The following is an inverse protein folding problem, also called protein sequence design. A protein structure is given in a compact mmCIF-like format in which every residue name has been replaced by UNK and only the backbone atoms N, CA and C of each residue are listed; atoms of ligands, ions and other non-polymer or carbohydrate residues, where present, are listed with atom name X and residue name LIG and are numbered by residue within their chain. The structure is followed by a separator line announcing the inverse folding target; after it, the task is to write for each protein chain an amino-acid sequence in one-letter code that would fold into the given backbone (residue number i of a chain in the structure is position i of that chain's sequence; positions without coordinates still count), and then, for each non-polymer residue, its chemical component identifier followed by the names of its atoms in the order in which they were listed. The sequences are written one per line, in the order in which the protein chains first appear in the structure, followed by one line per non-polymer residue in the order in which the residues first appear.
data_IF_644942488667
#
_entry.id   IF_644942488667
#
_cell.length_a   1.000
_cell.length_b   1.000
_cell.length_c   1.000
_cell.angle_alpha   90.00
_cell.angle_beta   90.00
_cell.angle_gamma   90.00
#
_symmetry.space_group_name_H-M   'P 1'
#
loop_
_entity.id
_entity.type
_entity.pdbx_description
1 polymer ?
#
# COMPACT_ATOMS: atom_id res chain seq x y z
N UNK A 1 -15.94 -14.47 10.27
CA UNK A 1 -15.09 -13.26 9.04
C UNK A 1 -14.17 -12.75 9.68
N UNK A 2 -12.97 -13.31 9.48
CA UNK A 2 -11.39 -12.67 10.24
C UNK A 2 -11.62 -11.59 10.05
N UNK A 3 -11.96 -10.93 8.25
CA UNK A 3 -11.34 -9.60 7.77
C UNK A 3 -11.91 -8.85 8.89
N UNK A 4 -13.01 -8.69 9.42
CA UNK A 4 -13.40 -7.89 10.26
C UNK A 4 -12.87 -7.28 11.65
N UNK A 5 -12.45 -8.56 11.96
CA UNK A 5 -11.86 -8.23 13.53
C UNK A 5 -9.73 -8.09 13.42
N UNK A 6 -9.82 -7.79 12.04
CA UNK A 6 -8.09 -6.69 11.91
C UNK A 6 -8.27 -5.58 12.32
N UNK A 7 -7.14 -5.26 13.02
CA UNK A 7 -6.98 -4.29 12.78
C UNK A 7 -6.96 -2.79 12.21
N UNK A 8 -6.65 -3.17 10.82
CA UNK A 8 -6.89 -2.65 9.56
C UNK A 8 -8.65 -2.24 9.23
N UNK A 9 -9.10 -2.71 9.74
CA UNK A 9 -10.92 -2.75 9.61
C UNK A 9 -11.15 -2.00 9.83
N UNK A 10 -11.95 -0.98 9.04
CA UNK A 10 -12.30 0.32 9.17
C UNK A 10 -14.00 0.39 8.20
N UNK A 11 -15.13 0.24 8.96
CA UNK A 11 -16.72 -0.17 8.35
C UNK A 11 -16.43 1.25 7.03
N UNK A 12 -16.03 2.37 7.37
CA UNK A 12 -16.22 3.26 6.32
C UNK A 12 -15.20 3.15 4.89
N UNK A 13 -14.37 1.93 5.16
CA UNK A 13 -13.87 2.12 3.71
C UNK A 13 -14.80 1.01 3.18
N UNK A 14 -14.17 0.18 1.69
CA UNK A 14 -14.38 -0.49 1.01
C UNK A 14 -13.64 -1.93 1.49
N UNK A 15 -14.34 -3.30 1.40
CA UNK A 15 -13.51 -4.28 2.08
C UNK A 15 -13.11 -3.76 3.61
N UNK A 16 -13.32 -2.94 4.21
CA UNK A 16 -12.83 -2.46 5.50
C UNK A 16 -11.58 -2.11 5.49
N UNK A 17 -10.46 -1.83 4.49
CA UNK A 17 -9.03 -1.21 4.18
C UNK A 17 -8.69 -0.55 3.54
N UNK A 18 -9.64 -0.35 1.97
CA UNK A 18 -9.43 0.52 0.70
C UNK A 18 -10.24 1.57 1.01
N UNK A 19 -9.63 3.03 0.91
CA UNK A 19 -10.78 4.12 1.21
C UNK A 19 -10.04 5.06 0.25
N UNK A 20 -11.05 6.08 -0.25
CA UNK A 20 -10.89 6.99 -1.28
C UNK A 20 -11.19 6.08 -2.94
N UNK A 21 -12.09 5.66 -2.78
CA UNK A 21 -12.75 4.98 -4.08
C UNK A 21 -14.08 5.10 -3.97
N UNK A 22 -14.16 5.60 -5.91
CA UNK A 22 -15.38 5.32 -6.35
C UNK A 22 -15.94 4.36 -6.63
N UNK A 23 -17.63 4.84 -5.61
CA UNK A 23 -18.17 3.06 -6.04
C UNK A 23 -18.61 2.14 -7.41
N UNK A 24 -17.85 2.59 -8.58
CA UNK A 24 -17.88 2.12 -9.77
C UNK A 24 -16.32 1.39 -9.95
N UNK A 25 -15.08 1.72 -8.97
CA UNK A 25 -13.89 1.37 -9.52
C UNK A 25 -13.20 0.25 -8.65
N UNK A 26 -14.20 -0.91 -7.90
CA UNK A 26 -14.51 -1.76 -6.80
C UNK A 26 -13.14 -2.83 -7.98
N UNK A 27 -12.41 -3.47 -6.99
CA UNK A 27 -11.48 -4.51 -7.27
C UNK A 27 -10.46 -4.51 -8.19
N UNK A 28 -10.93 -3.74 -9.58
CA UNK A 28 -9.41 -3.85 -10.25
C UNK A 28 -9.38 -2.04 -11.04
N UNK A 29 -8.22 -1.55 -10.86
CA UNK A 29 -7.73 -0.13 -11.49
C UNK A 29 -6.85 -0.46 -12.72
N UNK A 30 -7.68 -0.38 -13.85
CA UNK A 30 -7.33 -0.25 -15.39
C UNK A 30 -6.72 0.77 -15.77
N UNK A 31 -7.04 1.98 -14.95
CA UNK A 31 -6.41 3.38 -15.52
C UNK A 31 -4.89 3.28 -15.01
N UNK A 32 -3.99 3.57 -16.50
CA UNK A 32 -2.46 3.60 -16.30
C UNK A 32 -2.25 4.71 -15.41
N UNK A 33 -2.78 5.61 -15.72
CA UNK A 33 -2.40 7.18 -14.94
C UNK A 33 -2.72 7.00 -13.46
N UNK A 34 -2.84 6.39 -13.20
CA UNK A 34 -3.57 5.60 -11.70
C UNK A 34 -2.25 4.77 -11.00
N UNK A 35 -1.48 4.35 -11.92
CA UNK A 35 0.29 3.59 -11.80
C UNK A 35 1.39 4.70 -11.16
N UNK A 36 2.54 4.14 -10.06
CA UNK A 36 3.44 5.02 -10.18
C UNK A 36 4.57 4.83 -11.62
N UNK A 37 4.83 5.62 -12.19
CA UNK A 37 5.25 5.92 -13.49
C UNK A 37 7.21 5.23 -13.00
N UNK A 38 7.08 4.70 -14.04
CA UNK A 38 8.90 4.34 -13.55
C UNK A 38 9.40 3.27 -12.87
N UNK A 39 8.31 2.68 -12.67
CA UNK A 39 8.12 1.63 -11.41
C UNK A 39 8.86 2.05 -10.25
N UNK A 40 8.83 3.42 -9.89
CA UNK A 40 9.92 3.61 -8.82
C UNK A 40 8.81 4.48 -7.96
N UNK A 41 8.70 3.97 -6.65
CA UNK A 41 8.01 4.60 -5.84
C UNK A 41 8.46 5.18 -4.78
N UNK A 42 8.33 6.57 -4.21
CA UNK A 42 9.40 7.35 -3.73
C UNK A 42 8.38 7.04 -2.45
N UNK A 43 8.95 7.06 -0.93
CA UNK A 43 8.47 6.80 0.09
C UNK A 43 9.22 7.57 1.30
N UNK A 44 8.18 7.63 2.40
CA UNK A 44 8.98 8.07 3.65
C UNK A 44 8.61 7.38 4.65
N UNK A 45 9.14 6.91 5.73
CA UNK A 45 8.46 6.16 7.09
C UNK A 45 8.64 7.64 7.93
N UNK A 46 7.27 7.83 8.15
CA UNK A 46 7.24 9.15 9.51
C UNK A 46 7.52 7.93 10.60
N UNK A 47 8.64 9.18 11.30
CA UNK A 47 8.96 9.16 12.86
C UNK A 47 8.42 8.65 13.89
N UNK A 48 6.96 8.69 13.73
CA UNK A 48 6.26 8.08 14.72
C UNK A 48 5.88 6.08 14.33
N UNK A 49 6.20 6.12 12.86
CA UNK A 49 6.28 4.52 12.95
C UNK A 49 8.07 4.09 12.87
N UNK A 50 8.29 4.53 13.53
CA UNK A 50 10.23 3.90 14.00
C UNK A 50 10.33 2.64 14.24
N UNK A 51 9.45 2.21 15.45
CA UNK A 51 9.45 0.94 15.70
C UNK A 51 9.10 -0.28 14.43
N UNK A 52 8.00 0.40 13.47
CA UNK A 52 7.69 -0.77 12.27
C UNK A 52 8.97 -0.65 11.63
N UNK A 53 9.78 0.26 11.47
CA UNK A 53 10.58 0.84 10.24
C UNK A 53 11.82 -0.21 9.40
N UNK A 54 11.95 -1.33 10.88
CA UNK A 54 12.44 -2.54 10.10
C UNK A 54 11.61 -3.28 9.31
N UNK A 55 10.57 -3.72 9.81
CA UNK A 55 9.52 -4.94 8.73
C UNK A 55 9.16 -3.67 7.76
N UNK A 56 9.03 -2.43 7.65
CA UNK A 56 8.59 -1.87 6.42
C UNK A 56 9.39 -1.55 5.48
N UNK A 57 10.50 -1.51 5.65
CA UNK A 57 11.97 -1.91 5.07
C UNK A 57 12.08 -3.27 4.25
N UNK A 58 11.97 -4.36 5.09
CA UNK A 58 11.93 -5.62 5.20
C UNK A 58 10.55 -5.97 3.75
N UNK A 59 9.72 -5.69 3.76
CA UNK A 59 8.48 -6.43 2.93
C UNK A 59 8.78 -4.81 1.54
N UNK A 60 9.07 -3.91 1.73
CA UNK A 60 9.95 -3.30 0.57
C UNK A 60 10.71 -3.98 -0.57
N UNK A 61 12.13 -4.41 0.71
CA UNK A 61 12.64 -5.24 -0.16
C UNK A 61 12.73 -6.58 -0.49
N UNK A 62 12.01 -7.33 -0.34
CA UNK A 62 10.97 -8.84 -0.41
C UNK A 62 10.20 -8.01 -2.04
N UNK A 63 9.50 -6.89 -2.11
CA UNK A 63 8.86 -6.69 -3.42
C UNK A 63 9.80 -6.38 -4.46
N UNK A 64 11.22 -5.62 -4.34
CA UNK A 64 11.92 -5.40 -5.37
C UNK A 64 12.79 -6.60 -5.62
N UNK A 65 12.85 -7.62 -4.87
CA UNK A 65 13.69 -8.65 -5.00
C UNK A 65 12.69 -9.62 -5.86
N UNK A 66 11.60 -9.37 -5.76
CA UNK A 66 10.74 -10.33 -6.79
C UNK A 66 10.27 -9.74 -8.01
N UNK A 67 9.90 -8.79 -7.79
CA UNK A 67 9.36 -7.43 -8.85
C UNK A 67 10.22 -6.39 -9.76
N UNK A 68 9.66 -6.07 -10.31
CA UNK A 68 10.69 -4.93 -10.99
C UNK A 68 10.23 -3.24 -10.49
N UNK A 69 9.37 -3.55 -9.31
CA UNK A 69 9.26 -1.95 -8.52
C UNK A 69 10.12 -1.75 -7.39
N UNK A 70 10.51 -0.63 -7.74
CA UNK A 70 11.82 0.00 -6.76
C UNK A 70 10.99 1.06 -5.96
N UNK A 71 11.65 0.86 -4.70
CA UNK A 71 10.97 2.23 -3.53
C UNK A 71 12.60 3.14 -3.41
N UNK A 72 12.76 4.11 -3.65
CA UNK A 72 13.26 5.25 -3.34
C UNK A 72 13.09 5.92 -2.17
N UNK A 73 13.59 6.23 -1.18
CA UNK A 73 13.69 7.25 0.30
C UNK A 73 13.63 8.67 -0.49
N UNK A 74 12.24 9.02 -0.47
CA UNK A 74 12.68 10.61 -0.34
C UNK A 74 13.57 11.50 0.15
#
# INVERSE_FOLDING_TARGET
NELRQSALYKPENFEGDINGFEPGDRNVNTYTQMRWQNTQNPYDIDRTLANQQAINKSAMNDNQNKTSIYFKQR
#
